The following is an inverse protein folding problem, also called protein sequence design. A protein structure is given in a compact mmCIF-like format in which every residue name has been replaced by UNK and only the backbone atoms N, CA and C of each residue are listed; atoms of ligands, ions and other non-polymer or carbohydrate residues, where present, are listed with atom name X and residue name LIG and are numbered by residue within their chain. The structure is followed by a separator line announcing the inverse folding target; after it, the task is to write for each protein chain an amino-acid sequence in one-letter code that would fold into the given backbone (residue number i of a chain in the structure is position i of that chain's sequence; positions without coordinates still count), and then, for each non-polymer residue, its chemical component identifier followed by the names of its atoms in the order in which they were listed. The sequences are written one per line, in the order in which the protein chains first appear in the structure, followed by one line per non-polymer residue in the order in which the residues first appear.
data_IF_214454268237
#
_entry.id   IF_214454268237
#
_cell.length_a   1.000
_cell.length_b   1.000
_cell.length_c   1.000
_cell.angle_alpha   90.00
_cell.angle_beta   90.00
_cell.angle_gamma   90.00
#
_symmetry.space_group_name_H-M   'P 1'
#
loop_
_entity.id
_entity.type
_entity.pdbx_description
1 polymer ?
#
# COMPACT_ATOMS: atom_id res chain seq x y z
N UNK A 1 -47.47 10.75 3.83
CA UNK A 1 -46.86 11.36 4.35
C UNK A 1 -45.53 10.32 4.52
N UNK A 2 -44.63 9.80 3.95
CA UNK A 2 -43.87 8.63 3.68
C UNK A 2 -42.24 9.64 4.51
N UNK A 3 -42.00 9.36 5.86
CA UNK A 3 -40.89 9.81 6.44
C UNK A 3 -39.49 9.03 6.35
N UNK A 4 -38.66 9.30 5.48
CA UNK A 4 -37.66 8.32 5.13
C UNK A 4 -36.44 8.62 6.33
N UNK A 5 -35.96 7.39 6.44
CA UNK A 5 -34.87 7.63 7.56
C UNK A 5 -33.55 7.68 7.07
N UNK A 6 -32.86 8.60 8.31
CA UNK A 6 -32.06 9.18 7.30
C UNK A 6 -30.75 8.52 7.66
N UNK A 7 -29.77 7.86 7.09
CA UNK A 7 -28.87 7.62 6.76
C UNK A 7 -28.15 8.01 7.60
N UNK A 8 -27.66 7.08 9.14
CA UNK A 8 -26.86 7.76 9.90
C UNK A 8 -24.96 7.08 9.41
N UNK A 9 -24.79 8.29 8.57
CA UNK A 9 -23.58 8.09 8.24
C UNK A 9 -22.33 8.03 9.44
N UNK A 10 -22.14 6.97 9.80
CA UNK A 10 -21.09 6.54 10.80
C UNK A 10 -20.08 7.44 10.56
N UNK A 11 -19.62 8.33 11.83
CA UNK A 11 -18.70 9.12 11.91
C UNK A 11 -16.62 8.10 12.20
N UNK A 12 -16.43 8.60 11.04
CA UNK A 12 -15.13 8.32 11.43
C UNK A 12 -14.90 8.78 12.68
N UNK A 13 -14.25 7.76 13.45
CA UNK A 13 -13.85 8.50 14.64
C UNK A 13 -12.34 9.08 15.00
N UNK A 14 -12.35 10.48 15.38
CA UNK A 14 -11.07 11.72 15.49
C UNK A 14 -9.89 10.60 16.16
N UNK A 15 -9.17 9.62 15.69
CA UNK A 15 -8.51 9.18 16.59
C UNK A 15 -6.83 9.78 15.75
N UNK A 16 -6.22 10.31 16.22
CA UNK A 16 -5.04 10.40 15.84
C UNK A 16 -4.85 11.33 14.64
N UNK A 17 -5.29 12.19 13.50
CA UNK A 17 -4.86 13.06 12.21
C UNK A 17 -3.01 13.59 12.80
N UNK A 18 -2.40 12.91 13.68
CA UNK A 18 -0.88 13.44 13.40
C UNK A 18 -0.45 13.48 12.38
N UNK A 19 -0.50 12.13 11.20
CA UNK A 19 -0.08 12.28 9.85
C UNK A 19 -0.80 13.51 8.93
N UNK A 20 -2.08 13.98 9.12
CA UNK A 20 -2.48 14.91 7.90
C UNK A 20 -1.90 16.04 8.89
N UNK A 21 -1.93 16.26 9.93
CA UNK A 21 -1.40 17.97 10.56
C UNK A 21 0.22 18.21 10.24
N UNK A 22 0.96 16.51 9.86
CA UNK A 22 2.13 16.78 9.59
C UNK A 22 1.88 16.87 8.21
N UNK A 23 1.40 16.35 7.14
CA UNK A 23 1.30 16.82 5.63
C UNK A 23 1.43 18.50 5.86
N UNK A 24 -0.32 18.92 6.18
CA UNK A 24 -0.66 20.00 6.22
C UNK A 24 0.37 21.27 6.73
N UNK A 25 1.32 21.13 7.74
CA UNK A 25 2.28 21.96 8.02
C UNK A 25 3.71 22.26 7.57
N UNK A 26 4.03 20.83 6.66
CA UNK A 26 4.96 20.46 6.01
C UNK A 26 5.25 20.68 4.26
N UNK A 27 3.57 20.25 3.79
CA UNK A 27 3.63 20.22 2.18
C UNK A 27 3.03 21.78 1.89
N UNK A 28 2.35 22.16 2.71
CA UNK A 28 2.09 23.47 2.05
C UNK A 28 2.46 24.76 2.30
N UNK A 29 3.99 24.41 2.41
CA UNK A 29 4.72 25.51 2.84
C UNK A 29 5.67 26.11 1.62
N UNK A 30 6.09 27.05 1.40
CA UNK A 30 7.09 27.75 0.50
C UNK A 30 8.52 27.27 0.54
N UNK A 31 8.11 25.72 0.51
CA UNK A 31 10.05 25.32 0.25
C UNK A 31 10.16 24.78 -0.90
N UNK A 32 11.19 24.15 -1.17
CA UNK A 32 11.68 23.66 -2.62
C UNK A 32 11.29 22.31 -2.29
N UNK A 33 10.77 22.00 -4.11
CA UNK A 33 10.35 20.62 -3.99
C UNK A 33 10.57 19.10 -3.45
N UNK A 34 11.89 19.35 -3.66
CA UNK A 34 12.62 17.96 -3.14
C UNK A 34 12.39 18.02 -1.27
N UNK A 35 12.48 19.45 -0.39
CA UNK A 35 12.57 19.33 0.94
C UNK A 35 10.79 18.92 1.27
N UNK A 36 10.04 19.38 0.37
CA UNK A 36 8.69 18.72 0.32
C UNK A 36 8.64 17.19 0.51
N UNK A 37 8.75 16.69 -0.32
CA UNK A 37 9.48 15.44 -0.91
C UNK A 37 9.60 14.48 0.63
N UNK A 38 10.90 14.89 1.05
CA UNK A 38 11.75 14.76 2.05
C UNK A 38 10.63 14.90 3.37
N UNK A 39 10.02 15.76 3.55
CA UNK A 39 9.30 15.99 4.42
C UNK A 39 7.55 15.50 4.56
N UNK A 40 7.74 15.08 3.70
CA UNK A 40 6.18 13.76 3.19
C UNK A 40 6.47 12.64 3.77
N UNK A 41 8.32 12.11 3.37
CA UNK A 41 8.81 10.61 3.93
C UNK A 41 8.83 10.51 5.23
N UNK A 42 9.42 12.02 5.88
CA UNK A 42 9.09 11.87 7.28
C UNK A 42 8.22 11.76 7.81
N UNK A 43 7.14 12.57 7.54
CA UNK A 43 5.48 12.64 8.06
C UNK A 43 5.19 11.22 8.01
N UNK A 44 5.58 9.81 7.05
CA UNK A 44 4.70 8.69 6.98
C UNK A 44 5.56 7.96 7.74
N UNK A 45 6.94 8.24 7.85
CA UNK A 45 7.76 7.10 8.28
C UNK A 45 7.63 7.48 10.12
N UNK A 46 7.56 8.57 10.90
CA UNK A 46 7.28 9.06 12.04
C UNK A 46 5.25 8.38 12.25
N UNK A 47 4.98 8.15 11.67
CA UNK A 47 3.58 7.59 12.12
C UNK A 47 2.94 6.14 11.45
N UNK A 48 3.99 5.13 10.81
CA UNK A 48 3.56 4.35 9.84
C UNK A 48 3.21 3.32 10.74
N UNK A 49 3.47 3.23 12.15
CA UNK A 49 3.08 2.18 13.04
C UNK A 49 1.39 2.29 14.40
N UNK A 50 1.47 3.64 13.23
CA UNK A 50 -0.20 4.18 13.60
C UNK A 50 -1.18 3.92 12.76
N UNK A 51 -0.64 3.65 11.60
CA UNK A 51 -1.29 4.22 10.18
C UNK A 51 -1.68 2.81 9.86
N UNK A 52 -2.69 2.89 9.39
CA UNK A 52 -3.78 1.90 8.98
C UNK A 52 -3.41 1.79 7.23
N UNK A 53 -3.29 0.54 6.80
CA UNK A 53 -3.39 0.95 5.21
C UNK A 53 -4.27 1.48 4.26
N UNK A 54 -5.12 1.31 4.80
CA UNK A 54 -6.10 2.26 4.06
C UNK A 54 -6.02 3.84 4.47
N UNK A 55 -5.89 4.04 5.57
CA UNK A 55 -5.53 5.52 5.98
C UNK A 55 -4.16 5.91 5.39
N UNK A 56 -3.02 4.97 5.01
CA UNK A 56 -1.97 5.38 4.77
C UNK A 56 -1.92 5.72 3.37
N UNK A 57 -3.15 4.91 2.18
CA UNK A 57 -3.09 5.03 1.03
C UNK A 57 -4.27 6.33 1.07
N UNK A 58 -4.88 6.09 1.55
CA UNK A 58 -5.81 7.63 1.62
C UNK A 58 -4.93 9.21 1.55
N UNK A 59 -4.17 8.89 2.50
CA UNK A 59 -3.10 10.23 2.69
C UNK A 59 -2.22 10.25 1.73
N UNK A 60 -1.65 9.01 0.92
CA UNK A 60 -0.91 9.17 -0.22
C UNK A 60 -1.30 9.95 -1.03
N UNK A 61 -2.79 9.95 -1.42
CA UNK A 61 -3.31 10.76 -2.51
C UNK A 61 -3.41 11.81 -2.17
N UNK A 62 -3.37 12.31 -0.87
CA UNK A 62 -3.28 13.96 -0.66
C UNK A 62 -2.11 14.40 -0.80
N UNK A 63 -0.93 13.69 -0.92
CA UNK A 63 0.48 14.25 -1.27
C UNK A 63 0.99 13.90 -2.64
N UNK A 64 0.38 12.76 -3.29
CA UNK A 64 0.83 12.89 -5.11
C UNK A 64 0.51 13.93 -5.57
N UNK A 65 -0.76 14.46 -5.39
CA UNK A 65 -1.77 15.58 -6.35
C UNK A 65 -1.00 16.37 -6.25
N UNK A 66 -0.66 17.07 -5.37
CA UNK A 66 -0.08 18.47 -4.71
C UNK A 66 1.71 18.22 -5.32
N UNK A 67 2.20 16.98 -5.24
CA UNK A 67 3.58 16.95 -5.68
C UNK A 67 4.03 16.46 -6.81
N UNK A 68 3.42 15.92 -7.47
CA UNK A 68 3.42 15.12 -8.87
C UNK A 68 4.55 14.44 -9.16
N UNK A 69 5.04 13.63 -7.64
CA UNK A 69 6.34 12.94 -7.85
C UNK A 69 6.06 11.52 -7.51
N UNK A 70 6.45 11.13 -9.44
CA UNK A 70 6.44 9.46 -9.31
C UNK A 70 7.22 8.57 -8.38
N UNK A 71 8.60 9.09 -7.90
CA UNK A 71 9.36 8.53 -6.82
C UNK A 71 9.13 8.63 -5.48
N UNK A 72 7.99 9.35 -5.26
CA UNK A 72 7.93 9.80 -3.99
C UNK A 72 6.62 8.55 -3.64
N UNK A 73 5.74 8.96 -4.89
CA UNK A 73 4.59 8.45 -4.77
C UNK A 73 5.03 6.42 -4.37
N UNK A 74 6.09 6.08 -5.31
CA UNK A 74 6.15 4.52 -4.84
C UNK A 74 7.06 4.41 -3.88
N UNK A 75 7.80 5.17 -3.15
CA UNK A 75 8.61 4.95 -1.91
C UNK A 75 7.25 4.65 -0.39
N UNK A 76 6.14 5.54 -1.07
CA UNK A 76 4.99 5.78 -0.08
C UNK A 76 4.04 4.61 -0.17
N UNK A 77 3.86 4.78 -1.44
CA UNK A 77 3.38 3.03 -1.51
C UNK A 77 4.01 1.74 -0.63
N UNK A 78 5.44 1.37 -0.61
CA UNK A 78 6.08 0.60 -0.13
C UNK A 78 5.59 0.54 1.31
N UNK A 79 5.82 2.03 1.83
CA UNK A 79 5.87 1.83 2.78
C UNK A 79 4.42 1.38 3.26
N UNK A 80 3.36 1.83 3.13
CA UNK A 80 2.17 1.65 3.16
C UNK A 80 1.77 -0.36 2.91
N UNK A 81 2.59 -0.12 2.01
CA UNK A 81 2.24 -1.67 1.83
C UNK A 81 3.04 -2.34 2.78
N UNK A 82 3.98 -2.76 3.17
CA UNK A 82 5.22 -3.01 4.03
C UNK A 82 4.89 -2.82 5.38
N UNK A 83 4.50 -1.64 5.77
CA UNK A 83 4.81 -1.41 7.33
C UNK A 83 3.39 -1.10 8.13
N UNK A 84 2.57 -0.65 7.15
CA UNK A 84 1.00 -0.47 7.86
C UNK A 84 0.63 -1.37 8.07
N UNK A 85 -0.44 -1.12 9.25
CA UNK A 85 -1.20 -2.30 10.17
C UNK A 85 -2.53 -2.69 9.23
N UNK A 86 -3.45 -3.56 9.67
CA UNK A 86 -3.07 -4.60 9.77
C UNK A 86 -2.49 -5.47 8.38
N UNK A 87 -1.54 -5.83 8.94
CA UNK A 87 -1.00 -7.02 7.90
C UNK A 87 -1.43 -7.78 7.16
N UNK A 88 -1.51 -8.29 6.08
CA UNK A 88 -2.65 -9.12 5.42
C UNK A 88 -2.57 -10.42 6.18
N UNK A 89 -4.18 -11.09 6.62
CA UNK A 89 -4.46 -12.11 7.00
C UNK A 89 -4.84 -12.99 6.04
N UNK A 90 -4.72 -13.00 4.96
CA UNK A 90 -4.50 -13.89 3.57
C UNK A 90 -3.87 -13.58 2.36
N UNK A 91 -3.44 -14.48 1.66
CA UNK A 91 -2.97 -14.35 0.20
C UNK A 91 -3.42 -13.28 -0.39
N UNK A 92 -5.00 -13.82 -0.70
CA UNK A 92 -5.68 -13.09 -1.78
C UNK A 92 -5.84 -11.23 -1.09
N UNK A 93 -6.17 -10.94 0.26
CA UNK A 93 -6.05 -9.69 0.83
C UNK A 93 -4.81 -8.80 0.33
N UNK A 94 -3.33 -9.82 0.63
CA UNK A 94 -2.14 -9.84 0.06
C UNK A 94 -2.06 -9.33 -1.38
N UNK A 95 -2.12 -10.34 -2.13
CA UNK A 95 -2.46 -10.05 -3.72
C UNK A 95 -3.10 -8.77 -4.01
N UNK A 96 -4.05 -8.73 -3.65
CA UNK A 96 -5.00 -7.30 -3.97
C UNK A 96 -4.31 -6.42 -4.18
N UNK A 97 -3.48 -5.97 -2.40
CA UNK A 97 -2.97 -4.43 -2.37
C UNK A 97 -1.49 -4.53 -3.66
N UNK A 98 -1.23 -5.41 -3.86
CA UNK A 98 -0.07 -5.36 -4.47
C UNK A 98 -0.26 -4.70 -6.16
N UNK A 99 -1.65 -4.86 -6.91
CA UNK A 99 -2.26 -3.55 -7.94
C UNK A 99 -1.72 -2.21 -7.47
N UNK A 100 -2.02 -1.65 -5.98
CA UNK A 100 -1.52 -0.47 -6.12
C UNK A 100 -0.09 0.32 -6.77
N UNK A 101 1.15 -0.95 -7.17
CA UNK A 101 2.33 -0.46 -7.40
C UNK A 101 2.52 -0.03 -8.58
N UNK A 102 3.10 1.11 -9.28
CA UNK A 102 2.41 1.36 -10.91
C UNK A 102 4.05 0.72 -11.46
N UNK A 103 4.82 0.49 -11.35
CA UNK A 103 5.98 0.15 -11.55
C UNK A 103 6.05 -0.95 -11.44
N UNK A 104 6.68 -2.08 -12.70
CA UNK A 104 6.37 -3.30 -12.73
C UNK A 104 7.07 -4.15 -11.49
N UNK A 105 8.80 -3.64 -11.16
CA UNK A 105 9.60 -3.93 -10.47
C UNK A 105 9.03 -4.26 -9.29
N UNK A 106 8.54 -2.98 -8.41
CA UNK A 106 7.67 -3.33 -7.62
C UNK A 106 6.24 -3.91 -7.14
N UNK A 107 5.95 -3.89 -8.40
CA UNK A 107 4.52 -4.82 -7.83
C UNK A 107 5.31 -6.16 -7.93
N UNK A 108 5.98 -6.84 -8.59
CA UNK A 108 6.52 -8.02 -8.79
C UNK A 108 7.18 -8.71 -6.80
N UNK A 109 8.13 -7.61 -7.04
CA UNK A 109 8.46 -8.02 -5.11
C UNK A 109 7.43 -7.90 -4.26
N UNK A 110 6.38 -6.92 -4.57
CA UNK A 110 4.53 -7.32 -3.50
C UNK A 110 4.45 -8.45 -3.64
N UNK A 111 3.98 -8.79 -5.11
CA UNK A 111 3.93 -10.41 -5.29
C UNK A 111 4.42 -11.41 -4.54
N UNK A 112 5.92 -11.40 -4.34
CA UNK A 112 7.03 -12.28 -4.07
C UNK A 112 6.99 -12.27 -2.45
N UNK A 113 6.67 -10.78 -1.67
CA UNK A 113 6.07 -10.83 -0.62
C UNK A 113 5.00 -11.87 -0.56
N UNK A 114 4.47 -11.79 -0.74
CA UNK A 114 3.07 -12.35 -0.63
C UNK A 114 3.13 -13.49 -0.12
N UNK A 115 3.70 -14.28 -1.79
CA UNK A 115 4.11 -15.40 -1.83
C UNK A 115 4.75 -15.82 -0.45
N UNK A 116 5.90 -15.43 0.08
CA UNK A 116 6.88 -15.51 1.23
C UNK A 116 5.87 -15.74 2.43
N UNK A 117 5.22 -14.78 2.90
CA UNK A 117 4.06 -14.82 3.97
C UNK A 117 3.40 -15.79 4.19
N UNK A 118 2.86 -16.73 2.60
CA UNK A 118 1.35 -17.41 2.63
C UNK A 118 1.84 -18.72 2.21
N UNK A 119 3.75 -18.83 2.01
CA UNK A 119 3.81 -19.75 0.91
C UNK A 119 3.74 -21.27 1.64
N UNK A 120 3.33 -21.36 3.04
CA UNK A 120 3.26 -22.47 3.95
C UNK A 120 1.90 -22.68 4.17
N UNK A 121 1.28 -22.25 3.94
CA UNK A 121 -0.66 -21.69 4.07
C UNK A 121 -1.43 -22.02 2.70
N UNK A 122 -0.38 -22.10 1.39
CA UNK A 122 -1.58 -22.21 0.16
C UNK A 122 -1.37 -23.13 -0.22
N UNK A 123 -2.27 -23.97 -1.23
CA UNK A 123 -1.79 -24.82 -2.35
C UNK A 123 -1.24 -24.69 -3.52
N UNK A 124 -0.57 -25.96 -4.10
CA UNK A 124 -0.10 -25.56 -5.50
C UNK A 124 -0.80 -25.18 -6.21
N UNK A 125 -1.86 -25.25 -6.42
CA UNK A 125 -3.19 -24.38 -7.33
C UNK A 125 -2.73 -22.55 -7.08
N UNK A 126 -2.86 -22.42 -5.91
CA UNK A 126 -2.80 -20.94 -5.57
C UNK A 126 -1.42 -20.08 -5.16
N UNK A 127 -0.72 -21.41 -5.52
CA UNK A 127 1.11 -21.14 -5.64
C UNK A 127 1.15 -20.31 -7.62
N UNK A 128 0.24 -21.39 -8.35
CA UNK A 128 0.71 -21.07 -10.19
C UNK A 128 -0.09 -20.22 -9.95
N UNK A 129 -1.00 -19.66 -9.76
CA UNK A 129 -1.94 -18.76 -10.05
C UNK A 129 -1.43 -17.27 -9.68
N UNK A 130 -0.70 -17.74 -8.48
CA UNK A 130 0.25 -16.29 -7.75
C UNK A 130 1.49 -15.69 -8.72
N UNK A 131 2.17 -17.29 -9.11
CA UNK A 131 2.84 -16.80 -10.55
C UNK A 131 2.33 -15.99 -11.67
N UNK A 132 1.05 -16.35 -11.88
CA UNK A 132 1.00 -15.50 -12.90
C UNK A 132 0.29 -14.01 -12.86
N UNK A 133 0.45 -13.51 -11.52
CA UNK A 133 0.22 -12.28 -11.35
C UNK A 133 2.14 -11.42 -11.80
N UNK A 134 2.76 -12.18 -11.65
CA UNK A 134 4.25 -11.78 -12.26
C UNK A 134 4.32 -11.03 -13.31
N UNK A 135 4.91 -9.72 -13.66
CA UNK A 135 5.22 -9.53 -14.68
C UNK A 135 6.61 -9.68 -15.52
N UNK A 136 6.78 -9.84 -15.11
CA UNK A 136 8.61 -10.41 -15.69
C UNK A 136 8.20 -11.93 -16.13
N UNK A 137 8.33 -11.86 -17.39
CA UNK A 137 8.21 -13.47 -17.30
C UNK A 137 9.08 -14.78 -16.62
N UNK A 138 10.57 -13.95 -16.54
CA UNK A 138 11.52 -14.67 -15.71
C UNK A 138 11.17 -15.04 -14.46
N UNK A 139 10.64 -14.14 -13.37
CA UNK A 139 10.16 -14.08 -12.36
C UNK A 139 9.00 -15.17 -12.24
N UNK A 140 7.96 -14.69 -13.36
CA UNK A 140 6.88 -15.88 -13.01
C UNK A 140 7.24 -17.28 -13.64
N UNK A 141 8.49 -17.27 -14.75
CA UNK A 141 8.85 -19.19 -14.70
C UNK A 141 9.55 -19.42 -13.37
N UNK A 142 10.42 -19.02 -12.88
CA UNK A 142 11.00 -19.01 -11.40
C UNK A 142 10.03 -19.51 -10.30
N UNK A 143 9.31 -19.07 -9.94
CA UNK A 143 7.90 -18.87 -9.52
C UNK A 143 7.19 -20.19 -9.75
N UNK A 144 6.33 -20.44 -10.89
CA UNK A 144 6.13 -21.63 -11.08
C UNK A 144 7.30 -23.04 -10.70
N UNK A 145 8.20 -22.53 -11.30
CA UNK A 145 8.70 -24.06 -10.95
C UNK A 145 8.78 -24.38 -9.86
N UNK A 146 9.26 -23.48 -9.13
CA UNK A 146 9.40 -23.56 -7.79
C UNK A 146 7.71 -24.26 -7.00
N UNK A 147 6.68 -23.55 -7.80
CA UNK A 147 5.39 -24.35 -7.25
C UNK A 147 5.34 -25.97 -7.58
N UNK A 148 6.06 -25.81 -8.44
CA UNK A 148 5.81 -26.89 -9.32
C UNK A 148 6.67 -28.48 -8.45
N UNK A 149 7.66 -27.86 -7.77
CA UNK A 149 8.61 -28.86 -7.09
C UNK A 149 8.06 -28.85 -5.14
N UNK A 150 6.97 -28.12 -5.46
CA UNK A 150 6.13 -28.53 -3.80
C UNK A 150 5.34 -29.92 -4.21
#
# INVERSE_FOLDING_TARGET
MATSPVVNTSAVSPQNDSLGTCLSQNISRNQHRLDKEDNARQCFEANKEQLSKQACYHYLRKVIEPLDSIRLSNDLRTLCFYEALPLPTTIEACLSETKRFENASAHDEAVFYCYQQFQNQIDQKTCLKTAKLLIFPQKENYLTQHCLSK
#
